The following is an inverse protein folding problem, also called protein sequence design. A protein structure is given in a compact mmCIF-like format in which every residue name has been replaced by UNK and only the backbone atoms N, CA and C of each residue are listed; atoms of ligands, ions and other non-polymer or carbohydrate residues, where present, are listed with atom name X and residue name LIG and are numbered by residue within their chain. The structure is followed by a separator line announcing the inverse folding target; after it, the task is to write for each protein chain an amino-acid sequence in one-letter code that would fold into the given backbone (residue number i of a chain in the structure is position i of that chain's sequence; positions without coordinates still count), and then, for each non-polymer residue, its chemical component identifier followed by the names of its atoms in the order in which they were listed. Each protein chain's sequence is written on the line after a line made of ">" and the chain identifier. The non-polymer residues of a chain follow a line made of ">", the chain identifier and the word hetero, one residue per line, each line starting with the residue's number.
data_IF_838236772346
#
_entry.id   IF_838236772346
#
_cell.length_a   1.000
_cell.length_b   1.000
_cell.length_c   1.000
_cell.angle_alpha   90.00
_cell.angle_beta   90.00
_cell.angle_gamma   90.00
#
_symmetry.space_group_name_H-M   'P 1'
#
loop_
_entity.id
_entity.type
_entity.pdbx_description
1 polymer ?
#
# COMPACT_ATOMS: atom_id res chain seq x y z
N UNK A 1 -22.32 24.47 -16.83
CA UNK A 1 -21.36 24.11 -16.00
C UNK A 1 -20.57 23.06 -16.23
N UNK A 2 -19.21 22.84 -16.05
CA UNK A 2 -18.80 21.57 -16.41
C UNK A 2 -18.17 21.24 -15.32
N UNK A 3 -19.04 20.20 -14.74
CA UNK A 3 -18.33 19.46 -13.74
C UNK A 3 -16.60 18.67 -13.46
N UNK A 4 -16.20 18.44 -14.56
CA UNK A 4 -15.26 17.59 -14.60
C UNK A 4 -13.91 18.60 -14.77
N UNK A 5 -14.16 19.98 -15.28
CA UNK A 5 -12.99 21.12 -15.65
C UNK A 5 -12.68 21.53 -14.12
N UNK A 6 -11.53 22.60 -13.79
CA UNK A 6 -10.52 22.45 -12.51
C UNK A 6 -11.50 23.49 -11.76
N UNK A 7 -12.37 24.12 -12.13
CA UNK A 7 -13.65 24.88 -11.72
C UNK A 7 -14.45 24.54 -10.71
N UNK A 8 -14.37 23.37 -10.66
CA UNK A 8 -15.70 23.00 -9.18
C UNK A 8 -14.64 21.32 -9.22
N UNK A 9 -14.01 21.91 -7.80
CA UNK A 9 -13.29 20.42 -6.72
C UNK A 9 -14.58 19.91 -5.82
N UNK A 10 -13.67 18.49 -6.07
CA UNK A 10 -14.50 18.14 -4.40
C UNK A 10 -13.63 17.16 -3.85
N UNK A 11 -14.00 16.82 -2.30
CA UNK A 11 -13.05 15.82 -1.90
C UNK A 11 -12.76 14.36 -2.23
N UNK A 12 -11.83 13.89 -2.26
CA UNK A 12 -11.40 12.83 -3.66
C UNK A 12 -12.23 11.58 -2.19
N UNK A 13 -12.17 11.66 -1.46
CA UNK A 13 -12.06 11.15 -0.10
C UNK A 13 -10.82 9.49 -0.40
N UNK A 14 -11.28 8.35 -0.03
CA UNK A 14 -10.20 7.06 -0.41
C UNK A 14 -9.90 6.84 -1.55
N UNK A 15 -10.03 7.25 -2.75
CA UNK A 15 -9.46 7.73 -4.27
C UNK A 15 -8.06 8.11 -4.34
N UNK A 16 -7.51 9.04 -3.21
CA UNK A 16 -6.39 9.50 -3.31
C UNK A 16 -5.49 8.52 -2.72
N UNK A 17 -5.67 7.50 -1.72
CA UNK A 17 -5.01 7.13 -1.09
C UNK A 17 -3.55 5.76 -1.98
N UNK A 18 -4.13 5.86 -3.47
CA UNK A 18 -2.76 5.39 -3.94
C UNK A 18 -1.69 6.50 -4.39
N UNK A 19 -2.39 7.47 -4.71
CA UNK A 19 -1.41 8.56 -5.06
C UNK A 19 -0.67 8.89 -3.99
N UNK A 20 -1.38 9.18 -2.48
CA UNK A 20 -0.62 10.15 -1.42
C UNK A 20 -0.04 9.49 -0.68
N UNK A 21 -0.43 8.20 -0.59
CA UNK A 21 0.42 6.86 0.60
C UNK A 21 0.98 5.80 -0.08
N UNK A 22 0.52 5.03 -1.11
CA UNK A 22 0.77 3.75 -0.94
C UNK A 22 1.42 3.52 -2.31
N UNK A 23 1.41 4.84 -3.46
CA UNK A 23 2.29 4.43 -4.21
C UNK A 23 3.50 4.94 -4.09
N UNK A 24 3.79 6.33 -3.44
CA UNK A 24 4.66 7.21 -2.66
C UNK A 24 5.75 5.87 -1.97
N UNK A 25 5.06 5.29 -0.95
CA UNK A 25 5.59 4.45 -0.33
C UNK A 25 5.92 3.33 -0.39
N UNK A 26 5.62 2.23 -2.19
CA UNK A 26 5.99 1.43 -2.81
C UNK A 26 7.49 1.85 -3.47
N UNK A 27 7.27 3.39 -4.69
CA UNK A 27 7.79 4.30 -5.14
C UNK A 27 9.69 4.50 -4.45
N UNK A 28 9.26 4.51 -2.99
CA UNK A 28 10.44 5.26 -2.07
C UNK A 28 10.75 3.29 -1.47
N UNK A 29 10.69 2.55 -1.34
CA UNK A 29 10.97 1.26 -0.76
C UNK A 29 10.47 1.58 0.59
N UNK A 30 9.71 1.82 1.07
CA UNK A 30 9.20 2.09 2.38
C UNK A 30 8.33 1.20 3.01
N UNK A 31 7.50 0.61 2.04
CA UNK A 31 6.74 -0.55 2.20
C UNK A 31 6.51 -1.07 1.10
N UNK A 32 6.22 -1.80 1.34
CA UNK A 32 6.19 -3.45 0.11
C UNK A 32 4.42 -3.88 0.29
N UNK A 33 4.40 -4.61 -0.96
CA UNK A 33 2.35 -4.81 -0.69
C UNK A 33 2.11 -5.61 0.52
N UNK A 34 3.42 -6.54 0.41
CA UNK A 34 3.41 -7.22 2.04
C UNK A 34 3.74 -6.57 2.96
N UNK A 35 4.23 -5.45 3.30
CA UNK A 35 4.17 -4.97 4.39
C UNK A 35 3.13 -4.47 5.50
N UNK A 36 3.58 -5.54 6.16
CA UNK A 36 2.34 -5.51 7.52
C UNK A 36 1.83 -4.07 8.36
N UNK A 37 0.85 -3.54 8.40
CA UNK A 37 0.32 -2.19 8.85
C UNK A 37 -0.84 -2.84 10.07
N UNK A 38 -0.39 -2.61 11.22
CA UNK A 38 -1.86 -2.43 11.99
C UNK A 38 -2.75 -2.02 12.13
N UNK A 39 -3.69 -2.05 11.51
CA UNK A 39 -5.28 -1.28 11.87
C UNK A 39 -5.86 -1.84 13.28
N UNK A 40 -5.26 -0.61 14.56
CA UNK A 40 -5.78 -0.48 15.48
C UNK A 40 -6.32 0.83 16.19
N UNK A 41 -6.53 1.70 16.65
CA UNK A 41 -7.20 2.60 17.17
C UNK A 41 -5.35 3.42 17.11
N UNK A 42 -5.49 4.91 16.35
CA UNK A 42 -4.66 5.50 15.83
C UNK A 42 -5.10 7.19 15.94
N UNK A 43 -4.33 7.75 16.65
CA UNK A 43 -4.67 9.20 16.37
C UNK A 43 -3.79 10.16 15.60
N UNK A 44 -4.56 10.62 15.31
CA UNK A 44 -2.98 11.92 13.90
C UNK A 44 -2.09 12.60 15.32
N UNK A 45 -1.29 13.11 14.92
CA UNK A 45 -0.06 13.63 15.40
C UNK A 45 -0.57 15.19 15.47
N UNK A 46 -0.95 15.76 16.90
CA UNK A 46 -0.90 17.39 16.92
C UNK A 46 -1.46 17.44 18.48
N UNK A 47 -1.50 18.68 18.73
CA UNK A 47 -2.27 19.01 19.93
C UNK A 47 -3.45 18.70 20.17
N UNK A 48 -4.52 18.42 19.02
CA UNK A 48 -5.91 18.22 18.85
C UNK A 48 -6.19 16.62 18.09
N UNK A 49 -5.24 15.70 18.95
CA UNK A 49 -5.05 13.99 18.14
C UNK A 49 -6.43 14.09 18.04
N UNK A 50 -7.34 13.95 16.77
CA UNK A 50 -8.46 13.26 16.63
C UNK A 50 -8.14 11.50 16.06
N UNK A 51 -9.29 10.86 17.01
CA UNK A 51 -9.16 9.35 16.29
C UNK A 51 -9.71 9.03 14.64
N UNK A 52 -8.54 8.57 14.06
CA UNK A 52 -8.51 7.91 12.71
C UNK A 52 -9.35 6.96 13.27
N UNK A 53 -10.76 7.08 12.53
CA UNK A 53 -11.92 6.10 12.20
C UNK A 53 -11.81 5.36 10.60
N UNK A 54 -12.08 4.06 10.84
CA UNK A 54 -12.31 3.70 9.60
C UNK A 54 -14.26 3.39 9.36
N UNK A 55 -14.55 2.93 8.16
CA UNK A 55 -15.74 3.51 7.35
C UNK A 55 -16.59 2.09 8.35
N UNK A 56 -16.72 1.52 8.78
CA UNK A 56 -17.04 1.12 9.86
C UNK A 56 -16.67 1.45 11.42
N UNK A 57 -17.26 2.25 11.93
CA UNK A 57 -16.92 3.21 12.98
C UNK A 57 -16.97 1.85 14.51
N UNK A 58 -15.84 1.96 14.72
CA UNK A 58 -15.37 0.65 16.06
C UNK A 58 -14.74 -0.19 15.61
N UNK A 59 -14.40 -0.68 14.49
CA UNK A 59 -14.03 -1.79 13.92
C UNK A 59 -12.18 -1.39 13.35
N UNK A 60 -11.80 -2.36 13.98
CA UNK A 60 -10.46 -2.09 13.24
C UNK A 60 -9.92 -3.85 13.33
N UNK A 61 -9.18 -4.36 11.99
CA UNK A 61 -8.59 -5.59 11.68
C UNK A 61 -7.54 -5.95 12.19
N UNK A 62 -6.58 -5.36 12.98
CA UNK A 62 -5.53 -5.68 13.42
C UNK A 62 -4.83 -6.00 12.05
N UNK A 63 -3.30 -6.93 12.39
CA UNK A 63 -2.57 -7.02 11.28
C UNK A 63 -2.77 -7.48 9.78
N UNK A 64 -2.22 -6.35 9.09
CA UNK A 64 -3.12 -6.65 7.22
C UNK A 64 -2.02 -5.94 6.56
N UNK A 65 -1.86 -6.90 5.47
CA UNK A 65 -0.77 -6.40 4.48
C UNK A 65 -1.28 -4.96 4.04
N UNK A 66 -0.23 -3.97 2.96
CA UNK A 66 -0.93 -2.71 2.72
C UNK A 66 -1.53 -3.58 1.00
N UNK A 67 -1.51 -4.84 0.33
CA UNK A 67 -2.27 -4.98 -0.01
C UNK A 67 -3.77 -5.21 0.05
N UNK A 68 -3.94 -5.91 1.07
CA UNK A 68 -4.91 -6.08 1.90
C UNK A 68 -5.68 -4.65 2.04
N UNK A 69 -5.01 -3.65 3.06
CA UNK A 69 -5.52 -2.28 3.58
C UNK A 69 -6.01 -1.74 1.95
N UNK A 70 -5.64 -1.78 1.33
CA UNK A 70 -5.38 -1.10 -0.80
C UNK A 70 -7.04 -1.77 -1.07
N UNK A 71 -7.55 -2.84 -0.60
CA UNK A 71 -8.24 -3.42 -1.37
C UNK A 71 -9.66 -3.12 -0.47
N UNK A 72 -9.66 -3.41 0.98
CA UNK A 72 -10.70 -3.12 1.06
C UNK A 72 -10.86 -1.78 2.37
N UNK A 73 -9.86 -0.45 1.69
CA UNK A 73 -10.28 1.25 1.30
C UNK A 73 -9.50 0.97 3.03
N UNK A 74 -9.06 0.71 4.07
CA UNK A 74 -9.28 0.58 5.36
C UNK A 74 -8.39 1.92 5.72
N UNK A 75 -8.81 3.00 6.36
CA UNK A 75 -8.61 4.18 6.40
C UNK A 75 -7.32 4.48 7.74
N UNK A 76 -6.93 3.30 9.00
CA UNK A 76 -5.68 3.67 9.76
C UNK A 76 -4.56 3.41 9.40
N UNK A 77 -4.22 2.01 8.39
CA UNK A 77 -3.41 1.93 7.21
C UNK A 77 -3.04 3.06 6.50
N UNK A 78 -3.93 3.20 5.78
CA UNK A 78 -3.24 4.09 5.18
C UNK A 78 -2.90 5.78 5.07
N UNK A 79 -3.51 6.11 6.77
CA UNK A 79 -2.63 7.11 7.66
C UNK A 79 -1.47 6.96 8.23
N UNK A 80 -1.05 6.08 8.32
CA UNK A 80 0.22 5.58 9.27
C UNK A 80 1.02 4.94 7.76
N UNK A 81 0.69 4.64 6.38
CA UNK A 81 1.66 4.41 5.63
C UNK A 81 2.48 5.92 4.64
N UNK A 82 1.20 7.02 4.95
CA UNK A 82 1.30 8.33 5.04
C UNK A 82 2.51 8.94 5.91
N UNK A 83 2.12 8.66 7.18
CA UNK A 83 3.06 8.85 8.21
C UNK A 83 4.44 8.00 8.08
N UNK A 84 4.74 7.00 7.62
CA UNK A 84 5.70 6.32 7.37
C UNK A 84 7.16 7.40 6.43
N UNK A 85 6.48 7.48 4.83
CA UNK A 85 6.86 8.67 4.24
C UNK A 85 6.96 9.85 4.71
N UNK A 86 5.95 10.38 5.43
CA UNK A 86 5.89 11.72 5.77
C UNK A 86 4.47 12.68 4.76
N UNK A 87 3.68 13.31 5.57
CA UNK A 87 3.10 13.89 4.63
C UNK A 87 2.87 15.03 3.71
N UNK A 88 4.91 15.46 3.45
CA UNK A 88 5.65 16.50 2.91
C UNK A 88 5.93 15.67 1.61
N UNK A 89 5.83 14.60 2.19
CA UNK A 89 6.48 13.46 0.87
C UNK A 89 5.39 13.38 -0.13
N UNK A 90 4.35 12.41 0.61
CA UNK A 90 2.60 12.59 0.06
C UNK A 90 2.39 13.84 -0.92
N UNK A 91 2.54 15.02 -0.16
CA UNK A 91 2.26 15.96 -0.80
C UNK A 91 2.97 16.40 -1.95
N UNK A 92 4.18 16.33 -2.17
CA UNK A 92 4.85 16.53 -3.44
C UNK A 92 4.55 15.01 -4.46
N UNK A 93 4.26 14.46 -4.33
CA UNK A 93 3.47 13.81 -5.04
C UNK A 93 2.25 13.72 -5.87
N UNK A 94 1.68 14.33 -5.25
CA UNK A 94 -0.19 15.03 -5.45
C UNK A 94 0.60 16.00 -6.75
N UNK A 95 1.76 16.91 -6.70
CA UNK A 95 2.00 17.80 -7.42
C UNK A 95 2.78 17.28 -8.86
N UNK A 96 2.79 16.05 -8.25
CA UNK A 96 4.36 15.21 -9.91
C UNK A 96 2.95 14.81 -10.36
N UNK A 97 1.50 14.20 -9.66
CA UNK A 97 0.45 13.66 -10.63
C UNK A 97 -0.24 14.19 -10.67
N UNK A 98 -0.23 16.00 -10.72
CA UNK A 98 -0.57 16.97 -11.68
C UNK A 98 -1.96 17.62 -10.69
N UNK A 99 -2.17 17.20 -10.07
CA UNK A 99 -3.03 17.97 -8.83
C UNK A 99 -2.77 19.33 -8.50
N UNK A 100 -3.77 20.09 -9.38
CA UNK A 100 -3.27 21.69 -9.07
C UNK A 100 -4.11 22.50 -8.20
N UNK A 101 -5.02 21.51 -7.31
CA UNK A 101 -5.52 22.39 -6.26
C UNK A 101 -5.24 22.32 -5.05
N UNK A 102 -3.81 21.82 -4.84
CA UNK A 102 -3.37 21.97 -3.37
C UNK A 102 -2.56 23.02 -2.68
N UNK A 103 -2.77 23.38 -1.27
CA UNK A 103 -2.40 23.96 -0.70
C UNK A 103 -1.33 23.81 0.67
N UNK A 104 0.05 24.60 -0.24
CA UNK A 104 0.74 24.17 0.41
C UNK A 104 0.87 25.17 1.84
N UNK A 105 1.98 24.69 3.10
CA UNK A 105 2.07 25.81 4.37
C UNK A 105 2.02 27.32 4.05
N UNK A 106 2.96 27.59 2.81
CA UNK A 106 3.15 28.79 2.36
C UNK A 106 1.68 29.68 1.99
N UNK A 107 0.96 29.01 1.41
CA UNK A 107 0.01 29.31 0.60
C UNK A 107 -1.48 29.39 1.68
N UNK A 108 -1.06 29.23 2.98
CA UNK A 108 -2.59 28.76 4.03
C UNK A 108 -3.37 29.41 3.90
N UNK A 109 -4.77 28.48 3.75
CA UNK A 109 -5.96 29.55 4.05
C UNK A 109 -6.42 29.40 5.11
N UNK A 110 -6.58 30.83 5.62
CA UNK A 110 -7.11 30.40 7.38
C UNK A 110 -6.53 30.06 7.76
N UNK A 111 -5.07 29.50 7.73
CA UNK A 111 -4.20 28.36 8.35
C UNK A 111 -4.45 27.06 7.28
N UNK A 112 -5.75 26.74 7.16
CA UNK A 112 -5.26 25.37 6.70
C UNK A 112 -4.59 25.26 5.65
N UNK A 113 -3.84 24.24 5.06
CA UNK A 113 -2.98 23.46 4.16
C UNK A 113 -2.87 21.88 4.49
N UNK A 114 -2.58 21.37 3.13
CA UNK A 114 -2.97 19.86 2.68
C UNK A 114 -1.47 19.16 3.13
N UNK A 115 -0.63 19.78 4.00
CA UNK A 115 0.34 18.57 4.25
C UNK A 115 0.10 18.52 5.40
N UNK A 116 -0.76 17.73 5.92
CA UNK A 116 -1.12 16.95 6.76
C UNK A 116 -1.64 15.58 6.57
N UNK A 117 -1.91 14.59 7.85
CA UNK A 117 -1.56 13.02 7.97
C UNK A 117 -2.92 12.91 7.23
N UNK A 118 -4.25 13.44 7.62
CA UNK A 118 -5.78 13.65 6.95
C UNK A 118 -5.72 13.59 5.50
N UNK A 119 -4.72 13.91 4.55
CA UNK A 119 -4.51 14.09 3.37
C UNK A 119 -4.42 12.52 2.52
N UNK A 120 -3.93 11.85 3.58
CA UNK A 120 -3.96 10.20 2.76
C UNK A 120 -5.73 9.61 2.80
N UNK A 121 -7.00 10.64 3.49
CA UNK A 121 -8.25 10.20 3.35
C UNK A 121 -8.78 11.37 2.56
N UNK A 122 -7.90 12.19 1.94
CA UNK A 122 -8.73 12.98 0.96
C UNK A 122 -9.21 14.24 2.00
N UNK A 123 -8.89 14.76 3.05
CA UNK A 123 -9.03 15.72 3.47
C UNK A 123 -8.22 16.78 3.14
N UNK A 124 -8.91 17.83 2.26
CA UNK A 124 -8.08 18.83 1.76
C UNK A 124 -8.52 19.84 1.66
N UNK A 125 -8.11 20.89 1.60
CA UNK A 125 -8.16 22.19 1.76
C UNK A 125 -9.05 22.83 0.64
N UNK A 126 -8.95 22.42 -0.79
CA UNK A 126 -9.88 22.93 -1.56
C UNK A 126 -10.91 21.54 -2.48
N UNK A 127 -9.95 20.36 -2.28
CA UNK A 127 -10.29 19.54 -2.73
C UNK A 127 -9.77 19.22 -4.40
N UNK A 128 -10.16 18.18 -5.14
CA UNK A 128 -9.61 18.14 -6.48
C UNK A 128 -10.95 18.27 -7.88
N UNK A 129 -9.96 18.27 -8.96
CA UNK A 129 -11.00 18.27 -10.35
C UNK A 129 -11.28 16.69 -10.56
N UNK A 130 -12.16 16.47 -11.30
CA UNK A 130 -11.78 15.35 -11.82
C UNK A 130 -11.14 15.08 -12.67
N UNK A 131 -10.78 15.83 -13.31
CA UNK A 131 -9.96 16.09 -14.97
C UNK A 131 -8.58 15.41 -14.24
N UNK A 132 -7.94 16.46 -12.88
CA UNK A 132 -6.80 15.91 -12.56
C UNK A 132 -7.29 14.59 -12.00
N UNK A 133 -8.09 14.54 -11.06
CA UNK A 133 -8.00 12.73 -10.60
C UNK A 133 -7.57 11.48 -11.51
N UNK A 134 -8.65 11.82 -13.26
CA UNK A 134 -8.79 11.30 -13.92
C UNK A 134 -6.92 10.97 -14.51
N UNK A 135 -6.33 12.03 -14.91
CA UNK A 135 -5.03 12.55 -15.17
C UNK A 135 -3.68 11.51 -13.78
N UNK A 136 -4.24 12.28 -12.90
CA UNK A 136 -3.19 11.03 -12.17
C UNK A 136 -3.37 9.36 -12.24
N UNK A 137 -4.77 8.87 -12.41
CA UNK A 137 -4.80 7.53 -12.55
C UNK A 137 -4.12 7.50 -14.09
N UNK A 138 -4.19 7.90 -15.14
CA UNK A 138 -3.56 7.72 -16.29
C UNK A 138 -1.82 7.61 -15.89
N UNK A 139 -1.80 8.59 -14.96
CA UNK A 139 -0.32 8.52 -15.21
C UNK A 139 0.36 7.16 -14.10
N UNK A 140 -0.61 6.10 -13.42
CA UNK A 140 -0.40 5.05 -13.14
C UNK A 140 -0.67 4.04 -14.33
N UNK A 141 -1.57 4.24 -14.86
CA UNK A 141 -1.56 3.48 -16.28
C UNK A 141 -0.74 3.52 -17.09
N UNK A 142 -0.04 4.63 -17.51
CA UNK A 142 1.33 5.20 -18.05
C UNK A 142 2.46 4.27 -17.56
N UNK A 143 2.02 3.49 -17.00
CA UNK A 143 3.82 3.13 -16.11
C UNK A 143 4.49 4.26 -15.50
N UNK A 144 3.44 4.24 -14.35
CA UNK A 144 3.97 5.79 -13.78
C UNK A 144 4.47 6.99 -14.44
N UNK A 145 3.90 7.56 -15.48
CA UNK A 145 4.21 8.79 -16.56
C UNK A 145 2.97 9.56 -16.58
N UNK A 146 3.14 10.63 -16.19
CA UNK A 146 2.03 11.77 -15.82
C UNK A 146 1.96 12.37 -17.17
N UNK A 147 0.99 12.07 -18.31
CA UNK A 147 0.90 13.44 -19.66
C UNK A 147 -0.14 14.36 -18.91
N UNK A 148 -0.11 15.57 -18.89
CA UNK A 148 -0.58 16.67 -18.89
C UNK A 148 -1.71 16.67 -20.06
N UNK A 149 -3.18 16.81 -19.28
CA UNK A 149 -4.28 16.64 -20.23
C UNK A 149 -4.18 17.95 -21.21
N UNK A 150 -4.50 17.66 -22.37
CA UNK A 150 -4.94 18.18 -23.94
C UNK A 150 -6.42 18.28 -24.13
N UNK A 151 -7.47 19.42 -24.48
CA UNK A 151 -8.32 19.42 -25.11
C UNK A 151 -8.44 19.41 -26.94
N UNK A 152 -7.30 19.99 -27.27
CA UNK A 152 -7.08 19.99 -28.78
C UNK A 152 -5.73 19.82 -28.82
N UNK A 153 -5.66 19.22 -30.08
CA UNK A 153 -4.21 19.03 -30.77
C UNK A 153 -3.57 20.24 -31.46
N UNK A 154 -4.36 20.82 -32.38
CA UNK A 154 -4.05 22.31 -32.90
C UNK A 154 -5.27 23.19 -33.13
N UNK A 155 -4.66 24.47 -32.76
CA UNK A 155 -5.70 25.61 -33.70
C UNK A 155 -5.16 26.12 -34.37
N UNK A 156 -5.74 26.32 -35.78
CA UNK A 156 -5.16 26.93 -36.90
C UNK A 156 -6.07 28.30 -36.95
N UNK A 157 -5.28 28.96 -37.82
CA UNK A 157 -6.22 30.20 -38.25
C UNK A 157 -6.83 30.12 -40.05
N UNK A 158 -7.90 31.11 -40.24
CA UNK A 158 -7.98 31.10 -41.33
C UNK A 158 -7.95 30.51 -42.53
N UNK A 159 -6.24 30.66 -42.87
CA UNK A 159 -5.44 30.40 -43.81
C UNK A 159 -4.72 28.74 -43.49
N UNK A 160 -5.07 28.30 -42.46
CA UNK A 160 -4.29 26.85 -42.46
C UNK A 160 -3.26 27.29 -41.50
N UNK A 161 -2.65 28.35 -40.97
CA UNK A 161 -1.59 27.95 -40.82
C UNK A 161 -1.78 27.71 -39.07
N UNK A 162 -0.53 27.56 -38.22
CA UNK A 162 -0.83 26.52 -36.99
C UNK A 162 -0.44 27.91 -36.11
N UNK A 163 -1.76 28.63 -35.30
CA UNK A 163 -1.40 28.96 -33.78
C UNK A 163 -1.19 28.57 -32.98
N UNK A 164 -1.58 27.48 -32.49
CA UNK A 164 -1.45 26.85 -30.75
C UNK A 164 -0.96 25.03 -31.72
N UNK A 165 0.27 24.25 -31.16
CA UNK A 165 0.52 22.99 -31.11
C UNK A 165 0.66 22.32 -30.12
N UNK A 166 -0.26 21.62 -29.57
CA UNK A 166 -0.24 20.67 -28.43
C UNK A 166 -0.13 19.37 -28.85
N UNK A 167 0.79 18.90 -29.79
CA UNK A 167 0.54 17.64 -30.82
C UNK A 167 1.66 16.87 -29.74
N UNK A 168 2.51 17.41 -29.11
CA UNK A 168 3.32 16.76 -28.34
C UNK A 168 2.69 17.16 -26.57
N UNK A 169 2.47 16.54 -26.00
CA UNK A 169 1.82 17.01 -24.39
C UNK A 169 3.26 17.09 -23.77
N UNK A 170 3.14 17.81 -22.40
CA UNK A 170 4.14 17.83 -21.45
C UNK A 170 4.06 16.58 -21.06
N UNK A 171 5.01 15.79 -20.42
CA UNK A 171 5.13 14.39 -19.64
C UNK A 171 6.29 14.48 -18.93
N UNK A 172 6.25 13.54 -17.19
CA UNK A 172 7.12 13.63 -16.68
C UNK A 172 6.83 12.35 -16.09
N UNK A 173 7.96 12.01 -15.14
CA UNK A 173 8.31 10.67 -14.55
C UNK A 173 7.46 10.75 -13.09
N UNK A 174 6.32 10.10 -12.24
CA UNK A 174 5.92 10.23 -10.99
C UNK A 174 6.41 8.96 -10.21
N UNK A 175 6.46 8.02 -10.96
CA UNK A 175 6.69 6.50 -10.26
C UNK A 175 7.81 5.80 -11.09
N UNK A 176 8.56 4.81 -10.40
CA UNK A 176 9.30 4.41 -11.46
C UNK A 176 8.56 2.95 -11.99
N UNK A 177 8.89 2.48 -12.88
CA UNK A 177 8.03 1.37 -13.21
C UNK A 177 7.62 0.49 -12.32
N UNK A 178 8.60 0.18 -11.87
CA UNK A 178 8.35 -1.45 -10.85
C UNK A 178 7.26 -0.71 -9.58
N UNK A 179 7.72 -0.08 -8.83
CA UNK A 179 6.33 0.88 -8.11
C UNK A 179 5.25 1.04 -8.46
N UNK A 180 5.32 1.53 -9.64
CA UNK A 180 3.52 1.67 -10.57
C UNK A 180 2.95 0.22 -11.14
N UNK A 181 3.72 -0.49 -11.34
CA UNK A 181 3.44 -2.26 -11.70
C UNK A 181 2.61 -2.76 -10.21
N UNK A 182 3.33 -2.70 -9.10
CA UNK A 182 3.32 -3.08 -8.41
C UNK A 182 1.58 -2.71 -7.38
N UNK A 183 1.94 -0.86 -7.40
CA UNK A 183 0.56 -0.50 -7.38
C UNK A 183 -0.81 -0.66 -8.33
N UNK A 184 -0.73 -1.07 -9.46
CA UNK A 184 -1.32 -1.47 -10.40
C UNK A 184 -1.61 -2.81 -9.98
N UNK A 185 -1.10 -4.00 -9.38
CA UNK A 185 -1.64 -5.08 -8.74
C UNK A 185 -2.68 -4.94 -7.95
N UNK A 186 -2.08 -3.84 -6.80
CA UNK A 186 -3.03 -3.64 -5.50
C UNK A 186 -4.44 -2.90 -5.66
N UNK A 187 -3.92 -2.49 -6.80
CA UNK A 187 -5.55 -1.29 -7.44
C UNK A 187 -6.96 -2.26 -8.28
N UNK A 188 -5.86 -3.64 -8.88
CA UNK A 188 -6.58 -4.83 -9.01
C UNK A 188 -7.07 -5.52 -8.12
N UNK A 189 -6.33 -5.97 -7.04
CA UNK A 189 -6.89 -6.41 -6.02
C UNK A 189 -8.72 -5.80 -5.57
N UNK A 190 -8.38 -4.27 -5.66
CA UNK A 190 -9.95 -3.63 -4.89
C UNK A 190 -11.11 -3.99 -6.05
N UNK A 191 -10.52 -4.28 -7.55
CA UNK A 191 -11.87 -4.70 -8.28
C UNK A 191 -12.35 -6.26 -8.37
N UNK A 192 -10.97 -7.18 -8.05
CA UNK A 192 -11.15 -8.28 -7.76
C UNK A 192 -12.03 -8.82 -6.55
N UNK A 193 -11.35 -8.15 -5.11
CA UNK A 193 -12.10 -8.41 -4.45
C UNK A 193 -12.53 -7.80 -3.38
N UNK A 194 -12.36 -6.35 -3.97
CA UNK A 194 -12.17 -5.13 -2.42
C UNK A 194 -13.79 -4.65 -2.69
N UNK A 195 -13.69 -3.48 -2.74
CA UNK A 195 -14.70 -2.56 -2.67
C UNK A 195 -15.08 -1.96 -4.23
N UNK A 196 -13.91 -2.39 -4.91
CA UNK A 196 -14.36 -2.07 -6.57
C UNK A 196 -15.33 -2.76 -7.17
N UNK A 197 -15.42 -3.94 -6.67
CA UNK A 197 -16.04 -4.89 -7.58
C UNK A 197 -17.16 -5.04 -8.57
N UNK A 198 -17.77 -3.96 -8.61
CA UNK A 198 -18.94 -3.56 -9.18
C UNK A 198 -18.36 -2.75 -10.62
N UNK A 199 -17.25 -2.48 -10.69
CA UNK A 199 -16.64 -2.18 -11.73
C UNK A 199 -15.65 -2.98 -12.45
N UNK A 200 -15.47 -4.02 -12.25
CA UNK A 200 -15.40 -5.52 -13.15
C UNK A 200 -16.14 -5.44 -14.44
N UNK A 201 -15.64 -6.20 -15.28
CA UNK A 201 -15.93 -6.29 -16.70
C UNK A 201 -15.44 -7.54 -17.21
N UNK A 202 -15.61 -8.66 -18.05
CA UNK A 202 -15.06 -9.59 -18.37
C UNK A 202 -13.94 -9.87 -19.50
N UNK A 203 -14.22 -8.69 -20.11
CA UNK A 203 -13.15 -8.10 -21.39
C UNK A 203 -11.81 -7.47 -21.34
N UNK A 204 -11.65 -6.94 -19.75
CA UNK A 204 -10.54 -6.63 -19.78
C UNK A 204 -10.41 -6.41 -18.18
N UNK A 205 -8.89 -6.46 -18.11
CA UNK A 205 -8.25 -6.26 -16.92
C UNK A 205 -8.66 -5.12 -16.14
N UNK A 206 -9.40 -4.98 -14.99
CA UNK A 206 -9.58 -3.60 -14.62
C UNK A 206 -9.33 -3.18 -13.18
N UNK A 207 -8.48 -2.35 -13.33
CA UNK A 207 -7.47 -1.55 -11.66
C UNK A 207 -8.07 -0.35 -11.49
N UNK A 208 -8.49 -0.12 -10.58
CA UNK A 208 -8.70 1.30 -10.16
C UNK A 208 -9.05 1.65 -8.64
N UNK A 209 -9.50 2.71 -7.82
CA UNK A 209 -10.21 2.62 -6.22
C UNK A 209 -11.27 3.64 -6.72
N UNK A 210 -12.25 2.80 -5.39
CA UNK A 210 -13.26 3.73 -4.99
C UNK A 210 -12.62 4.75 -4.01
N UNK A 211 -13.77 6.13 -3.75
CA UNK A 211 -13.61 6.73 -3.30
C UNK A 211 -15.16 7.68 -2.36
N UNK A 212 -14.98 7.63 -1.18
CA UNK A 212 -16.72 8.03 -0.42
C UNK A 212 -16.07 8.82 0.48
N UNK A 213 -16.77 10.18 0.99
CA UNK A 213 -16.83 11.35 1.19
C UNK A 213 -17.70 11.16 2.76
N UNK A 214 -17.21 11.99 3.83
CA UNK A 214 -17.54 11.74 5.13
C UNK A 214 -19.34 12.06 4.68
N UNK A 215 -20.40 11.63 5.11
CA UNK A 215 -21.97 11.49 5.20
C UNK A 215 -22.15 11.49 3.67
N UNK A 216 -21.61 10.60 2.83
CA UNK A 216 -21.84 10.16 1.96
C UNK A 216 -21.92 10.95 0.70
N UNK A 217 -21.31 12.05 0.71
CA UNK A 217 -21.69 13.52 0.02
C UNK A 217 -21.24 12.99 -1.19
N UNK A 218 -19.97 12.97 -1.95
CA UNK A 218 -19.24 12.36 -2.88
C UNK A 218 -18.78 10.84 -2.71
N UNK A 219 -18.96 10.38 -4.15
CA UNK A 219 -18.69 9.56 -4.32
C UNK A 219 -17.72 9.20 -5.65
N UNK A 220 -16.77 8.73 -5.81
CA UNK A 220 -15.48 8.40 -6.67
C UNK A 220 -15.30 6.83 -7.30
N UNK A 221 -15.01 6.62 -8.49
CA UNK A 221 -14.43 5.89 -8.91
C UNK A 221 -13.59 6.13 -9.83
N UNK A 222 -12.13 6.12 -9.83
CA UNK A 222 -10.82 6.56 -10.53
C UNK A 222 -10.31 5.18 -11.11
N UNK A 223 -10.52 4.98 -12.03
CA UNK A 223 -9.83 3.21 -12.73
C UNK A 223 -9.40 3.28 -14.14
N UNK A 224 -8.86 2.06 -14.90
CA UNK A 224 -8.34 1.69 -15.73
C UNK A 224 -8.39 0.78 -16.31
N UNK A 225 -8.35 0.36 -17.78
CA UNK A 225 -7.97 -0.81 -17.88
C UNK A 225 -6.82 -0.72 -18.94
N UNK A 226 -5.81 -1.42 -19.55
CA UNK A 226 -4.66 -1.18 -20.57
C UNK A 226 -4.64 -0.27 -21.50
N UNK A 227 -6.07 0.37 -21.91
CA UNK A 227 -6.35 0.79 -22.92
C UNK A 227 -6.81 2.28 -22.49
N UNK A 228 -7.49 2.41 -21.89
CA UNK A 228 -8.37 3.45 -21.39
C UNK A 228 -8.61 4.03 -19.60
N UNK A 229 -8.44 5.07 -19.22
CA UNK A 229 -8.56 5.85 -17.97
C UNK A 229 -9.73 6.75 -17.85
N UNK A 230 -10.48 6.24 -16.73
CA UNK A 230 -11.96 7.49 -16.48
C UNK A 230 -11.66 7.49 -15.35
N UNK A 231 -12.31 8.96 -14.97
CA UNK A 231 -12.89 9.27 -13.62
C UNK A 231 -14.52 9.58 -13.19
N UNK A 232 -15.49 8.65 -12.66
CA UNK A 232 -16.20 9.42 -12.40
C UNK A 232 -16.48 9.62 -11.04
N UNK A 233 -17.14 10.93 -10.48
CA UNK A 233 -17.59 11.83 -9.31
C UNK A 233 -19.15 11.62 -9.39
N UNK A 234 -19.95 11.37 -8.87
CA UNK A 234 -21.04 11.13 -8.29
C UNK A 234 -21.59 12.58 -6.72
N UNK A 235 -22.36 13.60 -7.03
CA UNK A 235 -22.59 14.16 -5.83
C UNK A 235 -23.40 14.89 -6.20
N UNK A 236 -23.72 15.74 -5.50
CA UNK A 236 -24.52 17.42 -5.46
C UNK A 236 -23.83 18.11 -5.33
N UNK A 237 -24.37 19.53 -6.38
CA UNK A 237 -23.93 20.99 -6.19
C UNK A 237 -23.22 21.27 -4.62
N UNK A 238 -23.87 20.72 -3.83
CA UNK A 238 -23.49 21.32 -2.32
C UNK A 238 -23.74 19.89 -1.59
N UNK A 239 -22.57 19.90 -0.78
CA UNK A 239 -22.78 19.26 0.59
C UNK A 239 -23.64 18.98 1.24
N UNK A 240 -25.12 19.50 0.94
CA UNK A 240 -26.45 19.40 1.83
C UNK A 240 -27.28 18.43 1.68
N UNK A 241 -26.46 17.28 0.79
CA UNK A 241 -27.51 16.06 0.72
C UNK A 241 -26.44 14.88 0.89
N UNK A 242 -26.87 13.72 1.34
CA UNK A 242 -26.43 12.25 0.97
C UNK A 242 -27.39 11.81 -0.38
N UNK A 243 -26.05 11.02 -0.61
CA UNK A 243 -26.65 10.50 -1.96
C UNK A 243 -27.49 9.11 -2.06
N UNK A 244 -27.44 8.69 -0.41
CA UNK A 244 -28.24 7.34 -0.16
C UNK A 244 -27.44 6.39 -1.28
N UNK A 245 -28.61 4.94 -1.20
CA UNK A 245 -28.53 3.70 -1.69
C UNK A 245 -28.28 3.69 -3.32
N UNK A 246 -29.16 4.60 -3.44
CA UNK A 246 -29.35 4.18 -5.03
C UNK A 246 -28.30 4.34 -5.99
N UNK A 247 -27.22 4.60 -5.96
CA UNK A 247 -26.47 5.14 -7.06
C UNK A 247 -25.06 4.83 -6.81
N UNK A 248 -24.94 3.74 -8.04
CA UNK A 248 -23.60 2.67 -8.33
C UNK A 248 -22.80 3.61 -8.88
N UNK A 249 -21.77 4.74 -8.50
CA UNK A 249 -20.72 4.83 -8.98
C UNK A 249 -19.96 4.35 -10.24
N UNK A 250 -19.58 2.47 -9.74
CA UNK A 250 -18.72 1.62 -10.05
C UNK A 250 -19.47 1.06 -11.13
N UNK A 251 -20.99 0.78 -11.03
CA UNK A 251 -21.31 0.41 -12.24
C UNK A 251 -21.57 1.17 -13.28
N UNK A 252 -21.71 2.37 -12.92
CA UNK A 252 -21.84 3.60 -14.70
C UNK A 252 -20.70 3.54 -14.80
N UNK A 253 -19.78 3.58 -13.99
CA UNK A 253 -17.83 3.43 -14.69
C UNK A 253 -17.77 2.35 -15.70
N UNK A 254 -17.77 1.24 -14.90
CA UNK A 254 -18.48 0.00 -15.63
C UNK A 254 -19.02 -0.17 -17.08
N UNK A 255 -20.13 0.38 -16.99
CA UNK A 255 -20.99 0.65 -18.23
C UNK A 255 -20.93 1.41 -19.24
N UNK A 256 -19.82 2.37 -19.13
CA UNK A 256 -19.72 3.07 -19.79
C UNK A 256 -18.23 2.40 -20.22
N UNK A 257 -17.20 1.94 -19.73
CA UNK A 257 -15.84 1.48 -20.36
C UNK A 257 -15.95 0.00 -20.79
N UNK A 258 -16.80 -0.74 -20.80
CA UNK A 258 -17.69 -1.95 -21.25
C UNK A 258 -17.90 -1.65 -22.26
N UNK A 259 -18.99 -0.52 -22.77
CA UNK A 259 -19.99 -0.14 -23.95
C UNK A 259 -17.98 0.82 -24.83
N UNK A 260 -17.33 1.18 -24.44
CA UNK A 260 -16.22 1.83 -25.14
C UNK A 260 -15.50 0.78 -25.98
N UNK A 261 -15.03 -0.61 -24.62
CA UNK A 261 -14.24 -1.43 -25.58
C UNK A 261 -15.12 -2.42 -26.51
N UNK A 262 -16.17 -2.49 -26.23
CA UNK A 262 -17.25 -3.55 -26.52
C UNK A 262 -17.35 -2.75 -28.56
N UNK A 263 -17.45 -1.36 -28.32
CA UNK A 263 -17.68 -0.87 -29.58
C UNK A 263 -16.01 -0.70 -30.56
N UNK A 264 -15.32 -0.41 -30.03
CA UNK A 264 -13.71 -0.85 -30.89
C UNK A 264 -13.70 -1.78 -31.14
N UNK A 265 -13.87 -2.94 -30.52
CA UNK A 265 -13.73 -4.17 -30.78
C UNK A 265 -12.23 -4.16 -29.82
N UNK A 266 -11.99 -4.23 -29.11
CA UNK A 266 -10.35 -4.31 -28.19
C UNK A 266 -10.51 -5.94 -27.56
N UNK A 267 -8.92 -6.17 -28.27
CA UNK A 267 -8.79 -7.57 -27.39
C UNK A 267 -8.46 -7.13 -26.37
N UNK A 268 -8.74 -8.29 -25.31
CA UNK A 268 -7.89 -8.41 -24.00
C UNK A 268 -6.70 -7.91 -23.81
N UNK A 269 -6.21 -6.49 -23.20
CA UNK A 269 -5.18 -6.30 -22.72
C UNK A 269 -4.39 -7.03 -21.81
N UNK A 270 -3.25 -6.56 -21.32
CA UNK A 270 -2.74 -6.55 -19.93
C UNK A 270 -1.75 -5.55 -19.41
N UNK A 271 -0.97 -5.66 -18.13
CA UNK A 271 -0.87 -5.46 -17.84
C UNK A 271 1.20 -5.72 -17.57
N UNK A 272 1.85 -5.54 -18.93
CA UNK A 272 3.20 -6.09 -18.85
C UNK A 272 4.20 -6.10 -17.25
N UNK A 273 4.73 -7.03 -16.66
CA UNK A 273 5.57 -7.03 -15.74
C UNK A 273 7.00 -6.57 -16.22
N UNK A 274 7.37 -5.68 -15.53
CA UNK A 274 8.95 -5.41 -15.64
C UNK A 274 9.91 -6.31 -15.02
N UNK A 275 10.93 -6.27 -15.54
CA UNK A 275 11.82 -7.21 -15.48
C UNK A 275 12.66 -7.23 -14.04
N UNK A 276 12.42 -6.42 -13.02
CA UNK A 276 12.84 -5.96 -12.15
C UNK A 276 12.02 -6.30 -10.61
N UNK A 277 10.85 -7.21 -11.61
CA UNK A 277 9.54 -8.04 -10.43
C UNK A 277 9.88 -9.29 -9.75
N UNK A 278 9.91 -9.31 -9.22
CA UNK A 278 9.96 -10.77 -8.44
C UNK A 278 8.76 -11.24 -7.25
N UNK A 279 8.96 -13.19 -7.24
CA UNK A 279 7.32 -13.08 -6.49
C UNK A 279 8.72 -13.73 -5.31
N UNK A 280 8.56 -13.67 -4.06
CA UNK A 280 8.10 -14.53 -2.66
C UNK A 280 6.98 -15.37 -2.16
N UNK A 281 7.57 -15.76 -1.34
CA UNK A 281 6.62 -16.41 -0.07
C UNK A 281 7.12 -15.68 0.95
N UNK A 282 5.83 -15.31 1.96
CA UNK A 282 5.61 -14.32 2.70
C UNK A 282 5.12 -14.53 4.02
N UNK A 283 4.84 -13.84 5.38
CA UNK A 283 3.68 -14.32 6.21
C UNK A 283 3.20 -12.65 6.21
N UNK A 284 2.28 -12.82 5.74
CA UNK A 284 0.89 -11.89 5.68
C UNK A 284 0.56 -10.94 7.09
N UNK A 285 1.26 -11.31 8.16
CA UNK A 285 1.15 -10.51 9.12
C UNK A 285 2.14 -9.92 9.42
N UNK A 286 3.41 -10.50 9.10
CA UNK A 286 4.98 -9.54 9.25
C UNK A 286 5.55 -8.64 8.25
N UNK A 287 4.88 -9.37 7.12
CA UNK A 287 5.60 -9.06 5.70
C UNK A 287 7.35 -9.87 5.35
N UNK A 288 7.68 -10.49 6.36
CA UNK A 288 8.86 -10.85 6.06
C UNK A 288 8.73 -12.48 6.04
N UNK A 289 9.89 -13.59 5.78
CA UNK A 289 9.86 -14.58 5.42
C UNK A 289 8.67 -15.62 5.97
N UNK A 290 7.96 -16.47 5.77
CA UNK A 290 7.44 -17.26 6.63
C UNK A 290 8.35 -17.95 7.57
N UNK A 291 7.84 -18.39 8.96
CA UNK A 291 8.26 -19.20 10.05
C UNK A 291 7.44 -20.62 9.90
N UNK A 292 7.55 -21.89 9.37
CA UNK A 292 7.01 -23.33 9.65
C UNK A 292 6.80 -23.81 10.75
N UNK A 293 5.59 -24.24 10.80
CA UNK A 293 4.94 -24.92 12.29
C UNK A 293 4.04 -23.37 12.77
N UNK A 294 4.72 -22.29 12.45
CA UNK A 294 4.36 -20.86 12.74
C UNK A 294 3.05 -20.23 12.00
N UNK A 295 3.43 -19.78 11.29
CA UNK A 295 2.81 -18.43 10.18
C UNK A 295 1.67 -19.63 9.75
N UNK A 296 1.91 -20.68 9.31
CA UNK A 296 0.84 -21.89 8.64
C UNK A 296 -0.36 -22.20 9.78
N UNK A 297 -0.03 -21.73 11.14
CA UNK A 297 -0.52 -22.70 11.96
C UNK A 297 -1.04 -21.29 12.85
N UNK A 298 -1.02 -19.96 12.42
CA UNK A 298 -1.87 -19.04 12.98
C UNK A 298 -3.41 -19.16 13.13
N UNK A 299 -3.82 -18.81 14.12
CA UNK A 299 -5.43 -18.85 14.93
C UNK A 299 -6.05 -18.60 13.81
N UNK A 300 -6.16 -17.85 13.30
CA UNK A 300 -7.30 -17.23 12.74
C UNK A 300 -7.16 -17.71 11.24
N UNK A 301 -6.15 -18.75 10.67
CA UNK A 301 -5.99 -19.43 9.42
C UNK A 301 -4.38 -19.22 8.71
N UNK A 302 -4.05 -19.73 7.74
CA UNK A 302 -2.88 -19.91 7.27
C UNK A 302 -2.32 -18.38 6.50
N UNK A 303 -1.21 -17.79 7.10
CA UNK A 303 -0.89 -16.79 6.58
C UNK A 303 0.34 -16.69 5.76
N UNK A 304 0.86 -17.43 5.39
CA UNK A 304 1.65 -17.72 4.10
C UNK A 304 1.19 -17.97 2.68
N UNK A 305 1.83 -16.28 2.24
CA UNK A 305 0.92 -15.73 0.65
C UNK A 305 2.18 -15.85 0.04
N UNK A 306 2.18 -15.50 -1.69
CA UNK A 306 3.09 -15.32 -2.20
C UNK A 306 2.48 -13.94 -2.68
N UNK A 307 4.05 -12.83 -2.76
CA UNK A 307 3.48 -11.40 -3.34
C UNK A 307 4.28 -11.03 -3.77
N UNK A 308 4.14 -10.18 -4.75
CA UNK A 308 5.25 -9.49 -5.95
C UNK A 308 6.39 -8.53 -4.84
N UNK A 309 7.10 -8.25 -5.52
CA UNK A 309 8.46 -7.82 -5.07
C UNK A 309 8.95 -6.88 -6.17
N UNK A 310 10.08 -6.08 -5.60
CA UNK A 310 10.96 -5.23 -6.50
C UNK A 310 12.20 -6.90 -6.00
N UNK A 311 13.28 -6.98 -6.62
CA UNK A 311 13.99 -7.34 -6.05
C UNK A 311 14.99 -6.66 -4.73
N UNK A 312 15.20 -5.55 -4.86
CA UNK A 312 15.87 -5.09 -3.82
C UNK A 312 15.01 -4.73 -2.57
N UNK A 313 13.61 -5.45 -2.42
CA UNK A 313 12.40 -5.11 -1.45
C UNK A 313 12.31 -6.69 -1.15
N UNK A 314 12.93 -7.74 -1.57
CA UNK A 314 12.75 -9.04 -0.78
C UNK A 314 12.75 -9.02 0.24
N UNK A 315 11.99 -9.67 0.95
CA UNK A 315 12.45 -9.59 2.83
C UNK A 315 13.60 -10.89 2.57
N UNK A 316 14.62 -10.29 3.51
CA UNK A 316 15.57 -11.75 3.79
C UNK A 316 15.56 -12.17 5.47
N UNK A 317 14.85 -11.44 6.70
CA UNK A 317 14.56 -11.61 7.38
C UNK A 317 13.22 -12.83 7.89
N UNK A 318 13.19 -13.51 8.81
CA UNK A 318 11.97 -14.32 9.07
C UNK A 318 11.07 -13.58 9.62
N UNK A 319 9.47 -14.10 9.85
CA UNK A 319 8.52 -13.53 10.63
C UNK A 319 8.92 -13.65 11.80
N UNK A 320 9.19 -12.66 13.03
CA UNK A 320 8.98 -12.21 14.06
C UNK A 320 7.74 -12.13 14.97
N UNK A 321 6.70 -11.82 13.90
CA UNK A 321 5.19 -11.37 14.69
C UNK A 321 4.49 -12.65 15.19
N UNK A 322 4.84 -14.09 14.74
CA UNK A 322 4.06 -15.41 14.93
C UNK A 322 4.77 -15.94 16.36
N UNK A 323 4.69 -15.82 17.37
CA UNK A 323 5.31 -16.74 18.64
C UNK A 323 4.53 -18.37 19.30
N UNK A 324 5.19 -19.01 19.81
CA UNK A 324 4.45 -20.43 20.87
C UNK A 324 4.31 -19.89 21.74
N UNK A 325 3.36 -19.56 22.58
CA UNK A 325 3.60 -19.33 24.26
C UNK A 325 2.50 -20.52 24.61
N UNK A 326 3.01 -20.48 26.01
CA UNK A 326 2.24 -21.80 26.61
C UNK A 326 1.78 -21.01 28.00
N UNK A 327 0.07 -21.08 28.02
CA UNK A 327 -0.43 -20.09 29.20
C UNK A 327 -0.93 -21.21 30.11
N UNK A 328 -0.46 -20.50 31.13
CA UNK A 328 -1.77 -21.32 32.40
C UNK A 328 -3.42 -20.85 32.62
N UNK A 329 -4.01 -21.81 32.64
CA UNK A 329 -5.48 -21.72 31.92
C UNK A 329 -6.30 -21.66 33.01
N UNK A 330 -5.20 -21.44 34.43
CA UNK A 330 -6.10 -21.16 35.99
C UNK A 330 -5.61 -19.22 36.05
N UNK A 331 -4.69 -18.76 35.48
CA UNK A 331 -4.37 -16.94 35.77
C UNK A 331 -4.27 -16.58 34.33
N UNK A 332 -3.96 -17.01 33.07
CA UNK A 332 -4.14 -16.49 32.23
C UNK A 332 -2.54 -15.89 31.28
N UNK A 333 -1.80 -16.10 32.48
CA UNK A 333 -0.61 -15.50 32.09
C UNK A 333 0.92 -17.14 31.46
N UNK A 334 1.63 -16.21 31.02
CA UNK A 334 2.73 -17.16 30.80
C UNK A 334 3.11 -17.87 32.16
N UNK A 335 2.84 -19.73 31.21
CA UNK A 335 3.08 -20.16 32.36
C UNK A 335 4.17 -20.87 32.94
N UNK A 336 4.63 -21.43 34.37
CA UNK A 336 5.85 -21.98 34.84
C UNK A 336 5.73 -23.19 34.97
N UNK A 337 6.60 -24.05 35.07
CA UNK A 337 6.88 -25.23 35.25
C UNK A 337 6.05 -26.03 36.85
N UNK A 338 5.48 -25.26 37.35
CA UNK A 338 4.51 -25.32 38.55
C UNK A 338 2.82 -25.20 37.99
N UNK A 339 2.67 -24.67 36.95
CA UNK A 339 1.34 -25.00 36.27
C UNK A 339 0.65 -26.38 35.95
N UNK A 340 0.26 -26.79 36.95
CA UNK A 340 -1.17 -28.06 36.41
C UNK A 340 -1.41 -28.18 35.03
N UNK A 341 -1.90 -26.70 34.89
CA UNK A 341 -3.50 -26.69 33.53
C UNK A 341 -2.93 -25.93 32.39
N UNK A 342 -2.15 -25.86 31.79
CA UNK A 342 -1.90 -25.04 30.27
C UNK A 342 -2.19 -25.47 29.19
N UNK A 343 -2.14 -24.01 28.57
CA UNK A 343 -2.62 -24.24 27.21
C UNK A 343 -1.46 -23.82 26.05
N UNK A 344 -1.05 -24.53 25.01
CA UNK A 344 0.04 -23.92 23.92
C UNK A 344 -0.68 -23.56 23.13
N UNK A 345 -0.36 -22.35 22.79
CA UNK A 345 -0.85 -21.55 21.30
C UNK A 345 -0.29 -20.88 20.56
N UNK A 346 -0.13 -20.59 19.43
CA UNK A 346 0.83 -19.70 18.53
C UNK A 346 -0.05 -18.61 18.57
N UNK A 347 0.68 -17.02 19.11
CA UNK A 347 -0.15 -15.83 19.07
C UNK A 347 0.91 -14.59 18.01
N UNK A 348 0.19 -13.91 17.95
CA UNK A 348 0.85 -13.05 17.06
C UNK A 348 0.97 -11.77 18.12
N UNK A 349 2.36 -11.63 18.19
CA UNK A 349 3.10 -10.84 19.11
C UNK A 349 3.30 -9.02 18.54
N UNK A 350 2.44 -8.26 19.46
CA UNK A 350 2.29 -6.73 18.67
C UNK A 350 2.60 -5.75 19.92
N UNK A 351 3.36 -4.78 19.36
CA UNK A 351 3.80 -3.72 20.18
C UNK A 351 2.95 -3.10 21.33
N UNK A 352 3.06 -2.78 22.22
CA UNK A 352 2.02 -2.32 23.25
C UNK A 352 1.26 -1.05 22.93
N UNK A 353 2.03 -0.11 22.08
CA UNK A 353 1.44 1.30 21.52
C UNK A 353 0.53 0.36 20.21
N UNK A 354 0.15 -0.54 19.86
CA UNK A 354 -0.53 -1.26 18.81
C UNK A 354 -1.85 -1.42 19.59
N UNK A 355 -1.63 -1.67 20.48
CA UNK A 355 -2.81 -2.29 22.12
C UNK A 355 -3.85 -0.92 22.17
N UNK A 356 -3.35 -0.26 22.07
CA UNK A 356 -4.15 0.96 22.76
C UNK A 356 -5.78 0.92 22.56
N UNK A 357 -6.59 0.12 23.21
CA UNK A 357 -7.86 -0.03 23.24
C UNK A 357 -8.21 1.24 23.76
N UNK A 358 -8.31 2.44 22.12
CA UNK A 358 -9.48 3.64 22.50
C UNK A 358 -10.60 3.14 23.04
N UNK A 359 -10.87 3.95 23.87
CA UNK A 359 -12.62 4.03 23.95
C UNK A 359 -12.95 5.20 23.09
N UNK A 360 -14.18 5.07 22.35
CA UNK A 360 -14.79 6.83 22.27
C UNK A 360 -15.12 7.30 23.06
N UNK A 361 -15.78 8.54 22.70
CA UNK A 361 -16.31 9.61 23.82
C UNK A 361 -17.57 9.62 24.34
N UNK A 362 -18.50 7.61 23.83
CA UNK A 362 -18.96 7.25 24.49
C UNK A 362 -18.83 5.78 25.64
N UNK A 363 -17.30 5.72 25.56
CA UNK A 363 -16.71 4.66 26.87
C UNK A 363 -17.21 3.11 25.89
N UNK A 364 -17.80 3.31 24.44
CA UNK A 364 -16.92 2.44 23.88
C UNK A 364 -15.62 0.94 23.27
N UNK A 365 -15.20 0.57 24.69
CA UNK A 365 -13.90 -0.07 23.83
C UNK A 365 -13.89 -0.43 22.54
N UNK A 366 -13.03 0.16 21.86
CA UNK A 366 -11.99 -0.56 20.27
C UNK A 366 -11.16 -1.92 20.48
N UNK A 367 -11.73 -2.98 20.25
CA UNK A 367 -11.08 -4.03 19.70
C UNK A 367 -10.70 -4.45 18.40
N UNK A 368 -9.81 -4.60 18.20
CA UNK A 368 -9.17 -5.31 17.17
C UNK A 368 -9.55 -6.47 17.14
N UNK A 369 -9.68 -7.28 15.54
CA UNK A 369 -10.12 -8.64 15.22
C UNK A 369 -9.27 -10.27 15.67
N UNK A 370 -7.83 -9.92 15.75
CA UNK A 370 -7.24 -10.19 16.36
C UNK A 370 -6.95 -10.13 17.48
N UNK A 371 -7.71 -9.57 18.72
CA UNK A 371 -6.98 -9.46 20.01
C UNK A 371 -6.95 -10.75 20.86
N UNK A 372 -7.85 -11.62 20.24
CA UNK A 372 -7.67 -12.93 20.90
C UNK A 372 -6.70 -13.57 20.85
N UNK A 373 -6.06 -13.37 19.97
CA UNK A 373 -5.17 -14.13 19.05
C UNK A 373 -3.46 -13.21 18.78
N UNK A 374 -3.63 -12.05 19.56
CA UNK A 374 -2.32 -11.51 19.84
C UNK A 374 -2.18 -11.35 21.31
N UNK A 375 -0.36 -10.89 21.69
CA UNK A 375 0.37 -10.81 22.83
C UNK A 375 1.17 -9.41 22.90
N UNK A 376 1.23 -8.57 23.69
CA UNK A 376 2.19 -7.60 24.10
C UNK A 376 3.65 -8.39 24.49
N UNK A 377 4.51 -7.34 24.18
CA UNK A 377 6.07 -7.73 25.13
C UNK A 377 5.50 -7.63 26.55
N UNK A 378 5.01 -6.87 27.22
CA UNK A 378 4.34 -6.79 28.77
C UNK A 378 3.46 -8.40 29.12
N UNK A 379 2.83 -8.10 28.39
CA UNK A 379 2.02 -10.24 28.63
C UNK A 379 2.58 -11.14 28.18
N UNK A 380 3.89 -10.88 27.66
CA UNK A 380 4.58 -12.41 27.41
C UNK A 380 5.77 -12.26 28.41
N UNK A 381 6.01 -10.95 28.88
CA UNK A 381 6.69 -11.13 30.24
C UNK A 381 5.98 -11.17 31.91
N UNK A 382 4.84 -11.10 31.67
CA UNK A 382 3.69 -11.85 33.00
C UNK A 382 3.87 -13.34 33.18
N UNK A 383 4.75 -13.98 33.98
CA UNK A 383 4.66 -15.11 34.63
C UNK A 383 3.37 -15.17 35.37
N UNK A 384 3.53 -16.84 35.38
CA UNK A 384 1.98 -17.01 37.04
C UNK A 384 2.45 -17.10 37.62
N UNK A 385 1.63 -16.41 38.63
CA UNK A 385 2.06 -16.24 39.93
C UNK A 385 1.34 -17.21 41.10
N UNK A 386 0.07 -17.66 40.77
CA UNK A 386 -0.87 -18.25 41.54
C UNK A 386 -0.43 -20.26 41.94
N UNK A 387 0.55 -20.70 40.83
CA UNK A 387 1.47 -22.05 41.27
C UNK A 387 3.09 -21.42 41.27
N UNK A 388 3.63 -20.89 42.67
CA UNK A 388 4.40 -21.27 43.30
C UNK A 388 5.49 -22.36 42.48
N UNK A 389 6.32 -21.71 42.05
CA UNK A 389 7.39 -22.98 41.68
C UNK A 389 9.08 -22.17 41.83
N UNK A 390 9.59 -22.28 42.50
CA UNK A 390 11.29 -21.43 42.04
C UNK A 390 11.48 -21.64 41.04
N UNK A 391 11.60 -20.40 40.50
CA UNK A 391 12.13 -20.09 39.05
C UNK A 391 13.57 -21.31 39.07
N UNK A 392 13.45 -22.11 38.43
CA UNK A 392 15.03 -22.79 38.13
C UNK A 392 14.76 -21.60 36.46
N UNK A 393 15.77 -20.62 36.78
CA UNK A 393 16.40 -20.01 35.54
C UNK A 393 16.74 -20.69 34.03
N UNK A 394 16.23 -21.63 33.67
CA UNK A 394 16.37 -22.03 32.72
C UNK A 394 15.89 -20.96 31.55
N UNK A 395 16.32 -19.83 31.34
CA UNK A 395 15.92 -19.11 30.15
C UNK A 395 16.73 -19.28 29.26
N UNK A 396 16.32 -20.25 28.16
CA UNK A 396 17.02 -20.48 27.23
C UNK A 396 15.59 -20.19 26.01
N UNK A 397 15.94 -19.08 26.03
CA UNK A 397 15.83 -18.16 24.44
C UNK A 397 16.78 -19.02 23.54
N UNK A 398 15.90 -20.29 23.36
CA UNK A 398 16.36 -20.64 22.38
C UNK A 398 15.71 -20.51 21.15
N UNK A 399 15.14 -19.51 20.79
CA UNK A 399 14.56 -19.10 19.53
C UNK A 399 16.48 -19.05 18.55
N UNK A 400 16.91 -19.99 18.59
CA UNK A 400 17.69 -20.87 18.04
C UNK A 400 16.84 -21.47 16.71
N UNK A 401 16.60 -20.48 16.03
CA UNK A 401 15.72 -20.94 14.15
C UNK A 401 16.97 -21.77 13.60
N UNK A 402 17.20 -22.93 13.65
CA UNK A 402 17.67 -23.99 13.23
C UNK A 402 17.34 -23.89 11.29
N UNK A 403 18.21 -22.88 10.81
CA UNK A 403 18.52 -22.66 9.85
C UNK A 403 18.58 -23.61 8.51
N UNK A 404 17.73 -23.96 7.50
CA UNK A 404 17.16 -24.69 6.83
C UNK A 404 18.90 -25.42 6.03
N UNK A 405 19.53 -26.45 6.52
CA UNK A 405 20.30 -26.75 5.94
C UNK A 405 20.27 -27.53 4.02
N UNK A 406 20.44 -26.32 3.40
CA UNK A 406 20.07 -27.01 1.94
C UNK A 406 21.14 -27.96 1.86
N UNK A 407 20.83 -29.18 1.23
CA UNK A 407 20.87 -30.61 0.86
C UNK A 407 21.36 -30.47 -0.71
N UNK A 408 22.57 -29.67 -1.01
CA UNK A 408 23.19 -29.83 -2.13
C UNK A 408 23.58 -31.16 -2.57
N UNK A 409 22.96 -31.73 -3.39
CA UNK A 409 23.15 -33.12 -4.09
C UNK A 409 24.46 -33.26 -4.88
N UNK A 410 25.68 -32.91 -5.13
CA UNK A 410 26.67 -33.04 -5.61
C UNK A 410 26.57 -34.58 -6.11
N UNK A 411 26.48 -34.71 -7.68
CA UNK A 411 26.80 -35.85 -8.19
C UNK A 411 28.07 -35.87 -8.17
N UNK A 412 28.78 -36.35 -8.12
CA UNK A 412 30.84 -36.98 -8.21
C UNK A 412 30.52 -37.27 -9.84
N UNK A 413 30.84 -36.41 -10.22
CA UNK A 413 31.99 -37.40 -11.92
C UNK A 413 33.42 -37.17 -11.22
N UNK A 414 34.05 -38.65 -11.20
CA UNK A 414 35.46 -38.31 -11.84
C UNK A 414 36.33 -37.81 -12.64
N UNK A 415 37.23 -37.82 -12.43
CA UNK A 415 38.44 -37.70 -13.77
C UNK A 415 39.31 -36.63 -13.25
N UNK A 416 41.04 -37.68 -12.81
CA UNK A 416 41.89 -37.24 -13.11
C UNK A 416 42.75 -35.91 -13.51
N UNK A 417 43.74 -36.11 -12.82
CA UNK A 417 44.92 -35.37 -12.57
C UNK A 417 45.74 -35.03 -13.83
N UNK A 418 46.80 -33.71 -13.97
CA UNK A 418 47.54 -33.54 -14.00
C UNK A 418 48.05 -31.94 -14.05
N UNK A 419 49.17 -31.94 -13.28
CA UNK A 419 50.07 -31.18 -12.99
C UNK A 419 50.80 -30.17 -14.06
N UNK A 420 50.56 -29.25 -14.13
CA UNK A 420 52.56 -28.38 -13.82
C UNK A 420 52.22 -26.77 -13.40
N UNK A 421 53.38 -26.38 -12.78
CA UNK A 421 53.62 -24.90 -12.48
C UNK A 421 54.60 -24.01 -13.56
N UNK A 422 54.41 -22.80 -12.75
CA UNK A 422 55.34 -21.93 -12.98
C UNK A 422 54.82 -20.60 -13.58
N UNK A 423 54.51 -19.54 -12.81
CA UNK A 423 55.68 -18.46 -12.46
C UNK A 423 55.20 -17.31 -13.32
N UNK A 424 55.47 -15.74 -12.85
CA UNK A 424 56.25 -14.71 -12.37
C UNK A 424 55.65 -14.23 -13.87
N UNK A 425 55.38 -12.76 -14.03
CA UNK A 425 56.34 -11.61 -13.61
C UNK A 425 55.34 -10.82 -14.14
N UNK A 426 55.35 -9.18 -13.09
CA UNK A 426 55.25 -7.82 -13.61
C UNK A 426 55.47 -7.05 -14.72
N UNK A 427 54.77 -6.20 -15.47
CA UNK A 427 55.50 -4.81 -15.68
C UNK A 427 54.55 -3.84 -15.78
N UNK A 428 54.85 -2.92 -14.81
CA UNK A 428 54.25 -1.58 -14.90
C UNK A 428 54.59 -0.68 -16.49
N UNK A 429 53.85 -0.11 -17.04
CA UNK A 429 53.87 1.80 -17.10
C UNK A 429 52.86 2.12 -18.01
N UNK A 430 52.23 3.19 -17.22
CA UNK A 430 52.17 4.81 -17.64
C UNK A 430 52.49 5.15 -19.13
N UNK A 431 51.37 6.16 -19.23
CA UNK A 431 51.64 7.51 -19.66
C UNK A 431 50.32 8.12 -20.48
N UNK A 432 50.23 9.08 -20.08
CA UNK A 432 49.74 10.59 -19.79
C UNK A 432 49.10 11.27 -21.53
N UNK A 433 47.87 11.62 -21.20
CA UNK A 433 47.61 12.98 -22.16
C UNK A 433 47.85 13.78 -23.71
N UNK A 434 46.53 14.08 -23.94
CA UNK A 434 46.40 15.44 -24.31
C UNK A 434 45.25 15.38 -24.96
N UNK A 435 44.70 16.94 -24.55
CA UNK A 435 43.72 17.67 -24.87
C UNK A 435 43.87 18.30 -26.10
N UNK A 436 42.35 18.64 -27.37
CA UNK A 436 42.38 19.80 -27.86
C UNK A 436 40.77 19.84 -28.02
N UNK A 437 39.73 20.48 -27.24
CA UNK A 437 39.67 22.02 -28.29
C UNK A 437 38.89 21.88 -29.82
N UNK A 438 37.61 22.41 -29.67
CA UNK A 438 36.51 23.47 -30.99
C UNK A 438 36.50 22.80 -32.09
N UNK A 439 35.37 22.60 -31.97
CA UNK A 439 34.42 23.49 -32.88
C UNK A 439 32.57 23.45 -32.49
#
# INVERSE_FOLDING_TARGET
>A
LNRASNDVTRQPGSSIKPLVAYGPALDTGALTLASAIDDAPYYYSGTDAKLVTNYTKGEYRGLMTVREALTVSQNVPAVKALATITPQVGFNYLEKFGISTLVSPKNAINGAHDVVQSLALGGMTKGVSNIDMCAAYAAIANKGTYTKPIYYTKVLDSQGNIIIDNSVPETHKVLNENADWLLIQGLRSVVTSGTGRTASFDSQPVAGKTGTTQYDSDRWFCGFTPYYTAAIWVGYDDNSKELGSVVSHNYIWRTIMQQIHNNLNLPTGTYEQPAGIVEATVCSKSGLLPVEGLCDNDPMGNCIITEYFTEDTVPTEYCTTHTKVTICNDSGDIATSGCPNTTTKIMRKKTSSTQQLGSDSEGSEYKTWDADCSITDEQLSKLCTLHNNTIKSNNTNNNSVTKPTTKSSSKETTAASTSTSESASTTKNNTQTKTSTAN
#
